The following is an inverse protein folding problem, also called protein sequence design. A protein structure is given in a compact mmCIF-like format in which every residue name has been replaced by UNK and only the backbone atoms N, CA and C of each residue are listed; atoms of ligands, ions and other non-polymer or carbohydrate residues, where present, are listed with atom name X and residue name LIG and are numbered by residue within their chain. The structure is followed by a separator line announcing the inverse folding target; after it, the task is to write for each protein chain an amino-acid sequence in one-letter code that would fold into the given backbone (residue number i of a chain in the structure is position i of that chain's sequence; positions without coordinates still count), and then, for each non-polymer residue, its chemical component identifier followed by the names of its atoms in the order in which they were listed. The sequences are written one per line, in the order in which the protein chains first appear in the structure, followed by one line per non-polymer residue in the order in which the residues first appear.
data_IF_237345249420
#
_entry.id   IF_237345249420
#
_cell.length_a   1.000
_cell.length_b   1.000
_cell.length_c   1.000
_cell.angle_alpha   90.00
_cell.angle_beta   90.00
_cell.angle_gamma   90.00
#
_symmetry.space_group_name_H-M   'P 1'
#
loop_
_entity.id
_entity.type
_entity.pdbx_description
1 polymer ?
#
# COMPACT_ATOMS: atom_id res chain seq x y z
N UNK A 1 -19.18 44.86 -52.24
CA UNK A 1 -19.85 43.53 -52.64
C UNK A 1 -18.36 42.90 -52.78
N UNK A 2 -18.35 41.63 -52.66
CA UNK A 2 -17.31 40.53 -52.73
C UNK A 2 -16.37 40.10 -52.28
N UNK A 3 -16.13 39.47 -51.25
CA UNK A 3 -15.22 38.00 -50.81
C UNK A 3 -14.87 37.44 -52.30
N UNK A 4 -13.58 36.92 -51.24
CA UNK A 4 -12.82 35.67 -51.70
C UNK A 4 -11.90 35.39 -52.81
N UNK A 5 -10.60 34.71 -51.84
CA UNK A 5 -10.05 33.55 -52.08
C UNK A 5 -8.83 33.12 -50.84
N UNK A 6 -9.37 31.86 -50.44
CA UNK A 6 -8.53 30.92 -49.67
C UNK A 6 -7.76 30.75 -50.09
N UNK A 7 -6.38 30.06 -49.53
CA UNK A 7 -5.67 29.43 -50.03
C UNK A 7 -4.65 29.12 -48.82
N UNK A 8 -4.67 28.02 -48.01
CA UNK A 8 -4.43 26.89 -48.04
C UNK A 8 -3.00 26.53 -47.93
N UNK A 9 -2.42 26.67 -46.55
CA UNK A 9 -1.55 25.74 -46.15
C UNK A 9 -0.91 24.46 -46.61
N UNK A 10 0.69 24.48 -47.34
CA UNK A 10 0.97 23.84 -47.73
C UNK A 10 3.06 24.44 -47.85
N UNK A 11 4.19 24.11 -46.93
CA UNK A 11 4.41 22.79 -46.19
C UNK A 11 5.54 23.14 -46.38
N UNK A 12 6.32 23.00 -45.39
CA UNK A 12 7.93 22.03 -45.34
C UNK A 12 8.63 21.83 -43.74
N UNK A 13 8.42 20.73 -43.61
CA UNK A 13 8.49 19.14 -42.23
C UNK A 13 10.39 19.58 -42.25
N UNK A 14 10.59 20.12 -41.02
CA UNK A 14 11.97 19.84 -40.80
C UNK A 14 11.94 19.65 -39.29
N UNK A 15 12.38 17.83 -39.40
CA UNK A 15 12.71 17.99 -37.82
C UNK A 15 12.28 17.43 -36.39
N UNK A 16 11.20 16.46 -36.38
CA UNK A 16 11.05 15.85 -35.59
C UNK A 16 12.94 14.94 -35.19
N UNK A 17 13.07 14.63 -33.76
CA UNK A 17 13.78 14.23 -33.27
C UNK A 17 14.70 15.35 -32.05
N UNK A 18 14.03 15.37 -31.45
CA UNK A 18 15.27 15.75 -30.14
C UNK A 18 14.68 15.36 -29.03
N UNK A 19 14.69 14.06 -28.60
CA UNK A 19 15.20 13.24 -26.63
C UNK A 19 14.21 13.45 -26.22
N UNK A 20 13.02 12.97 -26.07
CA UNK A 20 12.39 12.42 -24.94
C UNK A 20 12.81 11.58 -23.96
N UNK A 21 13.93 11.39 -22.83
CA UNK A 21 13.75 10.69 -21.81
C UNK A 21 13.93 11.57 -20.16
N UNK A 22 12.61 11.93 -20.18
CA UNK A 22 13.09 12.36 -18.62
C UNK A 22 11.69 12.22 -17.66
N UNK A 23 11.20 10.64 -17.86
CA UNK A 23 9.86 10.84 -17.08
C UNK A 23 10.61 9.24 -16.13
N UNK A 24 11.52 8.88 -16.32
CA UNK A 24 11.65 7.32 -15.82
C UNK A 24 12.16 7.23 -14.13
N UNK A 25 12.68 8.41 -13.69
CA UNK A 25 12.99 8.90 -12.09
C UNK A 25 12.19 9.27 -10.96
N UNK A 26 11.15 8.54 -11.49
CA UNK A 26 10.46 8.27 -9.95
C UNK A 26 11.05 7.15 -9.17
N UNK A 27 11.89 7.33 -8.51
CA UNK A 27 12.32 6.15 -7.46
C UNK A 27 11.43 6.83 -6.55
N UNK A 28 10.89 5.73 -6.08
CA UNK A 28 9.74 5.56 -4.58
C UNK A 28 11.04 5.66 -3.82
N UNK A 29 10.97 6.80 -2.82
CA UNK A 29 11.72 7.00 -1.66
C UNK A 29 11.13 5.91 -0.96
N UNK A 30 11.05 4.85 -0.45
CA UNK A 30 10.65 4.40 0.46
C UNK A 30 11.58 5.00 2.01
N UNK A 31 10.42 5.33 3.00
CA UNK A 31 10.85 5.58 4.36
C UNK A 31 10.96 4.04 4.93
N UNK A 32 12.42 3.30 4.58
CA UNK A 32 12.65 2.60 5.74
C UNK A 32 12.68 3.08 7.14
N UNK A 33 11.78 3.71 7.89
CA UNK A 33 12.37 3.76 9.45
C UNK A 33 13.03 2.74 10.13
N UNK A 34 13.91 2.78 11.14
CA UNK A 34 14.36 2.47 12.48
C UNK A 34 13.21 1.97 12.68
N UNK A 35 12.26 0.84 12.15
CA UNK A 35 11.07 0.86 12.66
C UNK A 35 11.06 0.78 14.81
N UNK A 36 9.68 1.30 15.26
CA UNK A 36 9.74 1.43 16.55
C UNK A 36 9.54 0.17 17.03
N UNK A 37 9.12 -0.89 15.93
CA UNK A 37 8.61 -2.46 16.46
C UNK A 37 10.00 -3.11 16.09
N UNK A 38 10.25 -4.74 17.41
CA UNK A 38 11.40 -5.46 17.08
C UNK A 38 10.96 -6.50 15.92
N UNK A 39 9.97 -6.77 15.93
CA UNK A 39 9.45 -8.02 14.70
C UNK A 39 8.08 -7.64 14.33
N UNK A 40 7.81 -8.68 13.49
CA UNK A 40 5.99 -8.63 12.86
C UNK A 40 5.05 -8.91 14.14
N UNK A 41 5.49 -9.80 15.09
CA UNK A 41 5.00 -10.63 16.05
C UNK A 41 4.94 -9.26 16.93
N UNK A 42 5.88 -8.54 17.56
CA UNK A 42 6.17 -7.70 18.51
C UNK A 42 5.25 -6.51 17.97
N UNK A 43 4.89 -6.14 16.69
CA UNK A 43 4.13 -5.14 16.25
C UNK A 43 2.74 -5.95 16.53
N UNK A 44 2.22 -6.98 15.77
CA UNK A 44 1.27 -7.36 16.51
C UNK A 44 0.76 -7.57 17.79
N UNK A 45 1.60 -8.12 18.72
CA UNK A 45 1.14 -8.04 20.13
C UNK A 45 0.69 -6.65 20.66
N UNK A 46 1.46 -5.82 19.92
CA UNK A 46 1.62 -4.25 20.80
C UNK A 46 -0.11 -3.26 20.25
N UNK A 47 -0.53 -3.83 18.69
CA UNK A 47 -1.39 -2.78 17.91
C UNK A 47 -2.47 -3.93 17.61
N UNK A 48 -2.00 -4.82 16.60
CA UNK A 48 -3.15 -5.51 15.54
C UNK A 48 -3.88 -6.49 16.77
N UNK A 49 -3.67 -7.35 17.91
CA UNK A 49 -3.75 -8.15 18.63
C UNK A 49 -4.64 -7.42 19.71
N UNK A 50 -5.14 -6.44 19.96
CA UNK A 50 -5.81 -5.38 20.94
C UNK A 50 -6.95 -5.62 19.98
N UNK A 51 -6.76 -5.72 18.76
CA UNK A 51 -8.82 -5.46 18.29
C UNK A 51 -8.65 -7.15 17.58
N UNK A 52 -7.56 -7.71 17.07
CA UNK A 52 -8.10 -9.08 16.40
C UNK A 52 -8.29 -10.07 17.41
N UNK A 53 -7.94 -9.90 18.63
CA UNK A 53 -7.78 -10.83 19.72
C UNK A 53 -8.72 -10.87 20.28
N UNK A 54 -9.33 -9.59 20.78
CA UNK A 54 -10.22 -9.14 21.77
C UNK A 54 -11.78 -9.19 21.04
N UNK A 55 -12.44 -9.72 19.58
CA UNK A 55 -13.50 -9.65 19.12
C UNK A 55 -14.06 -8.96 18.57
N UNK A 56 -12.95 -7.42 18.43
CA UNK A 56 -13.26 -6.20 18.37
C UNK A 56 -13.40 -6.36 16.52
N UNK A 57 -12.12 -6.70 16.18
CA UNK A 57 -11.74 -7.06 14.72
C UNK A 57 -11.88 -8.70 14.58
N UNK A 58 -12.13 -8.77 13.85
CA UNK A 58 -12.15 -10.31 12.93
C UNK A 58 -11.57 -11.21 12.91
N UNK A 59 -10.68 -12.52 13.43
CA UNK A 59 -9.10 -13.18 13.79
C UNK A 59 -8.44 -13.49 12.32
N UNK A 60 -7.34 -12.65 12.16
CA UNK A 60 -6.70 -12.75 11.05
C UNK A 60 -5.88 -13.86 11.34
N UNK A 61 -5.33 -14.62 12.01
CA UNK A 61 -4.08 -15.62 11.97
C UNK A 61 -5.13 -16.78 11.45
N UNK A 62 -4.17 -17.91 10.69
CA UNK A 62 -4.71 -19.11 10.07
C UNK A 62 -5.56 -18.93 8.80
N UNK A 63 -5.78 -17.68 8.64
CA UNK A 63 -6.50 -17.42 7.17
C UNK A 63 -5.14 -17.43 5.65
N UNK A 64 -4.24 -17.58 6.04
CA UNK A 64 -3.13 -17.64 4.84
C UNK A 64 -3.19 -16.51 4.02
N UNK A 65 -3.99 -15.40 4.61
CA UNK A 65 -4.11 -13.86 3.92
C UNK A 65 -2.49 -12.98 3.18
N UNK A 66 -2.58 -13.08 1.74
CA UNK A 66 -1.60 -12.09 1.30
C UNK A 66 -1.18 -11.00 2.14
N UNK A 67 0.45 -10.85 2.42
CA UNK A 67 1.05 -9.78 3.29
C UNK A 67 0.91 -8.38 2.09
N UNK A 68 0.57 -8.48 1.14
CA UNK A 68 -0.05 -7.01 0.20
C UNK A 68 -1.37 -6.57 0.57
N UNK A 69 -2.37 -7.55 0.72
CA UNK A 69 -3.65 -7.32 0.85
C UNK A 69 -3.56 -6.96 2.90
N UNK A 70 -3.19 -7.25 3.69
CA UNK A 70 -3.07 -7.00 4.74
C UNK A 70 -2.40 -5.52 4.94
N UNK A 71 -1.31 -5.40 4.13
CA UNK A 71 -0.63 -3.86 3.67
C UNK A 71 -2.02 -2.87 3.28
N UNK A 72 -2.13 -3.52 2.46
CA UNK A 72 -3.66 -2.61 2.00
C UNK A 72 -4.63 -1.87 2.93
N UNK A 73 -5.43 -3.33 3.49
CA UNK A 73 -6.02 -3.19 5.01
C UNK A 73 -5.53 -1.91 5.68
N UNK A 74 -4.27 -1.95 6.36
CA UNK A 74 -3.34 -1.29 7.27
C UNK A 74 -3.49 0.30 6.28
N UNK A 75 -2.83 -0.02 5.37
CA UNK A 75 -2.89 1.67 5.09
C UNK A 75 -4.20 2.83 4.55
N UNK A 76 -5.24 2.03 4.46
CA UNK A 76 -6.70 2.31 3.90
C UNK A 76 -7.79 2.73 4.74
N UNK A 77 -7.45 1.77 6.06
CA UNK A 77 -8.59 1.34 6.99
C UNK A 77 -9.78 0.48 6.23
N UNK A 78 -10.31 0.07 7.12
CA UNK A 78 -11.77 -0.90 6.19
C UNK A 78 -12.51 -1.12 7.88
N UNK A 79 -13.48 -0.14 7.11
CA UNK A 79 -15.22 0.31 8.14
C UNK A 79 -14.18 0.80 9.48
N UNK A 80 -14.59 0.17 10.24
CA UNK A 80 -14.21 0.37 11.63
C UNK A 80 -12.81 0.18 12.01
N UNK A 81 -11.99 -0.45 10.77
CA UNK A 81 -10.60 -0.57 11.14
C UNK A 81 -10.30 0.39 10.93
N UNK A 82 -9.63 1.20 12.07
CA UNK A 82 -8.93 2.61 11.45
C UNK A 82 -7.56 2.67 10.08
N UNK A 83 -7.10 3.23 9.78
CA UNK A 83 -6.18 3.58 8.99
C UNK A 83 -4.50 4.05 9.81
N UNK A 84 -3.59 3.14 9.35
CA UNK A 84 -2.13 3.17 10.20
C UNK A 84 -1.45 4.29 9.18
N UNK A 85 -0.62 5.16 9.45
CA UNK A 85 0.51 5.99 8.83
C UNK A 85 1.55 5.35 8.82
N UNK A 86 2.26 5.64 7.80
CA UNK A 86 3.72 5.04 7.13
C UNK A 86 4.55 6.19 8.87
N UNK A 87 4.28 6.51 9.53
CA UNK A 87 5.34 7.52 10.56
C UNK A 87 4.59 6.76 11.55
N UNK A 88 3.50 5.98 11.76
CA UNK A 88 3.47 4.98 12.85
C UNK A 88 3.95 3.50 12.93
N UNK A 89 3.22 3.20 11.81
CA UNK A 89 3.56 1.73 11.31
C UNK A 89 4.58 1.85 9.96
N UNK A 90 6.04 1.77 9.59
CA UNK A 90 6.68 1.65 8.19
C UNK A 90 6.55 0.52 7.66
N UNK A 91 6.77 0.74 6.16
CA UNK A 91 6.89 -0.21 5.70
C UNK A 91 7.27 -1.73 5.71
N UNK A 92 8.15 -1.35 6.42
CA UNK A 92 9.51 -2.80 6.70
C UNK A 92 8.70 -3.49 7.49
N UNK A 93 7.64 -2.69 8.74
CA UNK A 93 7.25 -3.58 9.63
C UNK A 93 5.76 -3.62 9.45
N UNK A 94 5.41 -2.90 8.66
CA UNK A 94 4.01 -3.51 7.88
C UNK A 94 4.28 -5.18 6.68
N UNK A 95 5.25 -5.27 6.55
CA UNK A 95 5.49 -6.28 5.27
C UNK A 95 5.80 -7.39 6.70
N UNK A 96 6.53 -6.86 7.71
CA UNK A 96 6.92 -8.10 8.38
C UNK A 96 5.83 -8.78 9.60
N UNK A 97 5.03 -7.99 9.87
CA UNK A 97 3.52 -8.32 10.42
C UNK A 97 2.61 -9.04 9.24
N UNK A 98 2.60 -8.00 8.01
CA UNK A 98 1.68 -9.25 6.98
C UNK A 98 2.10 -10.55 7.25
N UNK A 99 3.53 -11.07 7.03
CA UNK A 99 4.18 -12.25 6.97
C UNK A 99 3.87 -13.22 8.29
N UNK A 100 4.25 -12.17 9.21
CA UNK A 100 3.83 -12.92 10.16
C UNK A 100 2.50 -13.65 10.59
N UNK A 101 1.40 -12.82 10.07
CA UNK A 101 0.05 -12.70 10.42
C UNK A 101 -0.39 -14.13 9.48
N UNK A 102 0.40 -14.35 7.89
CA UNK A 102 0.30 -15.02 6.99
C UNK A 102 0.19 -16.29 7.59
N UNK A 103 1.90 -16.41 8.04
CA UNK A 103 2.20 -17.90 8.95
C UNK A 103 1.87 -18.24 10.23
N UNK A 104 0.94 -17.50 10.47
CA UNK A 104 0.45 -17.66 12.02
C UNK A 104 -0.54 -18.61 12.23
N UNK A 105 -0.76 -19.47 13.08
CA UNK A 105 -1.64 -21.14 13.09
C UNK A 105 -3.25 -19.99 13.50
N UNK A 106 -3.84 -20.93 12.83
CA UNK A 106 -5.21 -20.62 13.55
C UNK A 106 -5.27 -20.54 15.47
N UNK A 107 -6.14 -19.12 16.38
CA UNK A 107 -5.58 -19.81 17.41
C UNK A 107 -7.02 -21.28 17.63
N UNK A 108 -6.30 -21.51 18.77
CA UNK A 108 -6.92 -22.84 19.30
C UNK A 108 -8.38 -22.05 19.21
N UNK A 109 -9.45 -23.03 19.03
CA UNK A 109 -10.95 -23.24 19.06
C UNK A 109 -11.24 -23.11 20.70
N UNK A 110 -10.98 -21.10 20.33
CA UNK A 110 -11.84 -20.35 22.14
C UNK A 110 -13.54 -21.31 22.08
N UNK A 111 -13.61 -22.14 22.65
CA UNK A 111 -15.19 -22.91 22.64
C UNK A 111 -15.69 -21.78 23.44
N UNK A 112 -16.98 -21.36 22.80
CA UNK A 112 -18.05 -19.99 23.19
C UNK A 112 -18.44 -20.85 24.34
N UNK A 113 -18.57 -20.09 25.52
CA UNK A 113 -19.36 -20.70 26.76
C UNK A 113 -20.98 -20.51 26.73
#
# INVERSE_FOLDING_TARGET
MFQLKKSALRGSAIAACLALPMALMSTTASADGDGVWKSGENLYAKVCGHCHEAGVGPVIKGRQLPPEYIQAIVRNGFRAMPAFTASYIDDKSLQQVGEYIQKSPAPAAVAKP
#
